data_IF_291253656718
#
_entry.id   IF_291253656718
#
_cell.length_a   1.000
_cell.length_b   1.000
_cell.length_c   1.000
_cell.angle_alpha   90.00
_cell.angle_beta   90.00
_cell.angle_gamma   90.00
#
_symmetry.space_group_name_H-M   'P 1'
#
loop_
_entity.id
_entity.type
_entity.pdbx_description
1 polymer ?
#
# COMPACT_ATOMS: atom_id res chain seq x y z
N UNK A 1 -58.46 31.15 -18.09
CA UNK A 1 -57.68 31.13 -16.92
C UNK A 1 -57.17 29.44 -17.12
N UNK A 2 -56.28 29.49 -17.27
CA UNK A 2 -55.19 28.61 -17.65
C UNK A 2 -53.74 29.01 -16.64
N UNK A 3 -53.54 27.96 -15.67
CA UNK A 3 -53.07 28.03 -14.52
C UNK A 3 -51.69 27.42 -15.43
N UNK A 4 -50.38 28.20 -15.65
CA UNK A 4 -49.20 27.21 -15.83
C UNK A 4 -48.34 27.17 -14.82
N UNK A 5 -48.07 25.99 -14.40
CA UNK A 5 -47.34 25.03 -12.96
C UNK A 5 -45.82 24.66 -13.02
N UNK A 6 -45.42 26.03 -13.06
CA UNK A 6 -43.90 25.80 -13.22
C UNK A 6 -43.17 24.78 -12.23
N UNK A 7 -42.64 23.68 -12.66
CA UNK A 7 -42.14 22.67 -12.12
C UNK A 7 -40.34 23.24 -12.11
N UNK A 8 -40.42 23.90 -10.81
CA UNK A 8 -39.33 23.92 -10.49
C UNK A 8 -38.39 22.85 -10.67
N UNK A 9 -37.58 22.39 -11.62
CA UNK A 9 -36.61 21.37 -10.95
C UNK A 9 -35.07 21.35 -10.31
N UNK A 10 -35.60 20.86 -8.64
CA UNK A 10 -33.83 21.28 -8.19
C UNK A 10 -33.14 20.22 -8.68
N UNK A 11 -32.27 20.60 -9.61
CA UNK A 11 -30.73 19.77 -9.79
C UNK A 11 -30.26 19.63 -8.39
N UNK A 12 -30.29 18.25 -8.04
CA UNK A 12 -29.33 18.04 -6.86
C UNK A 12 -28.03 17.56 -7.41
N UNK A 13 -27.42 18.43 -7.35
CA UNK A 13 -25.90 18.06 -7.75
C UNK A 13 -25.06 17.43 -6.68
N UNK A 14 -25.01 15.86 -6.95
CA UNK A 14 -24.57 15.29 -6.47
C UNK A 14 -23.19 15.09 -6.68
N UNK A 15 -21.98 15.33 -6.02
CA UNK A 15 -20.85 15.38 -6.37
C UNK A 15 -20.79 13.98 -6.66
N UNK A 16 -20.32 13.27 -7.27
CA UNK A 16 -19.61 12.30 -7.83
C UNK A 16 -18.24 11.99 -7.15
N UNK A 17 -18.34 11.44 -5.70
CA UNK A 17 -17.20 11.08 -5.55
C UNK A 17 -16.63 9.81 -6.19
N UNK A 18 -15.70 9.86 -7.45
CA UNK A 18 -14.87 8.69 -7.88
C UNK A 18 -15.00 7.65 -6.95
N UNK A 19 -15.12 6.56 -7.03
CA UNK A 19 -15.17 5.41 -6.32
C UNK A 19 -13.20 5.02 -7.01
N UNK A 20 -12.13 6.29 -6.59
CA UNK A 20 -11.00 5.88 -6.74
C UNK A 20 -10.39 4.31 -6.08
N UNK A 21 -10.59 3.03 -6.97
CA UNK A 21 -9.59 2.09 -6.32
C UNK A 21 -8.00 2.19 -6.37
N UNK A 22 -7.86 1.61 -5.06
CA UNK A 22 -5.88 2.09 -4.30
C UNK A 22 -5.91 0.50 -5.14
N UNK A 23 -4.77 0.55 -6.26
CA UNK A 23 -4.35 -0.72 -6.17
C UNK A 23 -2.70 -0.78 -6.10
N UNK A 24 -1.72 -1.17 -6.09
CA UNK A 24 -0.25 -1.80 -6.01
C UNK A 24 0.28 -2.04 -6.93
N UNK A 25 1.41 -1.46 -7.96
CA UNK A 25 1.60 -1.89 -8.57
C UNK A 25 2.79 -2.88 -7.99
N UNK A 26 3.71 -3.80 -9.00
CA UNK A 26 4.90 -4.41 -8.40
C UNK A 26 6.33 -3.89 -8.40
N UNK A 27 6.75 -3.64 -7.50
CA UNK A 27 8.30 -3.17 -7.45
C UNK A 27 9.34 -4.12 -8.02
N UNK A 28 9.78 -4.38 -8.94
CA UNK A 28 10.50 -5.44 -9.79
C UNK A 28 11.69 -5.16 -9.31
N UNK A 29 12.87 -6.59 -8.89
CA UNK A 29 13.98 -6.66 -8.51
C UNK A 29 14.65 -6.03 -7.07
N UNK A 30 15.34 -6.42 -6.75
CA UNK A 30 16.09 -5.43 -5.25
C UNK A 30 16.59 -4.07 -5.72
N UNK A 31 15.18 -3.09 -4.65
CA UNK A 31 16.50 -1.99 -5.13
C UNK A 31 17.65 -1.66 -4.51
N UNK A 32 18.98 -1.44 -5.16
CA UNK A 32 20.20 -1.22 -4.42
C UNK A 32 19.74 -0.26 -3.48
N UNK A 33 19.19 0.66 -3.24
CA UNK A 33 19.51 1.41 -2.36
C UNK A 33 18.64 0.94 -0.90
N UNK A 34 18.11 -0.12 -0.86
CA UNK A 34 17.60 -0.76 -0.22
C UNK A 34 18.35 -2.39 0.31
N UNK A 35 19.30 -2.72 -0.43
CA UNK A 35 20.31 -3.77 0.12
C UNK A 35 20.71 -3.49 1.31
N UNK A 36 20.81 -4.26 2.73
CA UNK A 36 21.40 -4.39 3.70
C UNK A 36 20.28 -4.75 4.53
N UNK A 37 20.23 -4.23 5.60
CA UNK A 37 18.85 -4.55 6.94
C UNK A 37 17.38 -3.58 6.18
N UNK A 38 16.71 -4.73 5.65
CA UNK A 38 15.49 -4.26 4.91
C UNK A 38 14.43 -5.52 5.45
N UNK A 39 13.26 -5.36 5.01
CA UNK A 39 12.51 -5.88 4.90
C UNK A 39 11.62 -5.65 3.58
N UNK A 40 11.42 -6.89 2.33
CA UNK A 40 10.85 -7.07 1.47
C UNK A 40 9.24 -8.06 1.51
N UNK A 41 8.39 -7.18 1.17
CA UNK A 41 7.23 -8.29 1.56
C UNK A 41 6.85 -8.53 -0.28
N UNK A 42 5.97 -9.38 -0.90
CA UNK A 42 5.30 -9.40 -1.70
C UNK A 42 3.91 -10.31 -1.83
N UNK A 43 2.92 -10.35 -2.51
CA UNK A 43 1.50 -10.82 -2.03
C UNK A 43 1.75 -12.65 -1.84
N UNK A 44 2.77 -13.56 -2.79
CA UNK A 44 2.66 -14.67 -2.39
C UNK A 44 4.33 -14.77 -2.70
N UNK A 45 4.83 -16.32 -1.83
CA UNK A 45 6.17 -16.68 -2.06
C UNK A 45 6.37 -16.99 -3.71
N UNK A 46 5.46 -16.92 -4.74
CA UNK A 46 5.67 -17.26 -6.12
C UNK A 46 6.66 -15.82 -6.80
N UNK A 47 5.50 -14.96 -5.99
CA UNK A 47 5.96 -13.51 -6.40
C UNK A 47 7.38 -13.14 -5.52
N UNK A 48 7.38 -13.37 -4.57
CA UNK A 48 8.71 -13.18 -4.10
C UNK A 48 9.82 -13.88 -4.27
N UNK A 49 10.01 -15.04 -4.82
CA UNK A 49 10.74 -15.58 -5.71
C UNK A 49 11.37 -14.87 -6.82
N UNK A 50 10.55 -14.76 -7.85
CA UNK A 50 10.03 -13.83 -8.18
C UNK A 50 10.54 -12.16 -8.66
N UNK A 51 11.07 -11.96 -7.59
CA UNK A 51 11.51 -10.27 -6.85
C UNK A 51 10.32 -9.88 -7.43
N UNK A 52 8.99 -9.74 -7.11
CA UNK A 52 7.95 -8.68 -7.29
C UNK A 52 7.51 -8.77 -5.97
N UNK A 53 7.59 -7.04 -5.67
CA UNK A 53 7.43 -6.57 -3.98
C UNK A 53 6.68 -5.86 -4.08
N UNK A 54 5.52 -5.77 -3.32
CA UNK A 54 4.18 -4.87 -3.02
C UNK A 54 4.48 -3.65 -2.09
N UNK A 55 5.22 -4.12 -1.67
CA UNK A 55 6.17 -3.09 -0.14
C UNK A 55 7.75 -3.33 0.16
N UNK A 56 8.62 -2.40 0.43
CA UNK A 56 9.63 -2.46 0.82
C UNK A 56 10.36 -1.45 1.81
N UNK A 57 10.89 -1.47 2.95
CA UNK A 57 11.44 -0.86 3.82
C UNK A 57 12.57 -1.07 4.27
N UNK A 58 13.53 -0.07 5.01
CA UNK A 58 14.84 -0.46 6.09
C UNK A 58 14.31 -1.34 7.34
N UNK A 59 13.40 -2.09 7.97
CA UNK A 59 13.43 -2.50 8.80
C UNK A 59 12.37 -1.34 9.77
N UNK A 60 11.22 -0.91 8.93
CA UNK A 60 10.39 -0.33 9.20
C UNK A 60 11.33 1.27 9.81
N UNK A 61 12.57 1.68 9.13
CA UNK A 61 12.92 2.86 9.01
C UNK A 61 12.44 3.34 8.00
N UNK A 62 12.32 4.59 7.21
CA UNK A 62 12.02 6.07 6.15
C UNK A 62 13.41 5.96 5.32
N UNK A 63 12.76 5.72 4.37
CA UNK A 63 11.64 5.37 3.56
C UNK A 63 11.31 4.51 3.50
N UNK A 64 10.03 3.71 3.32
CA UNK A 64 9.45 2.70 3.22
C UNK A 64 9.09 3.38 1.42
N UNK A 65 9.10 2.02 0.67
CA UNK A 65 8.56 2.45 -0.92
C UNK A 65 7.15 1.69 -0.73
N UNK A 66 6.01 2.43 -2.12
CA UNK A 66 5.43 1.08 -2.56
C UNK A 66 5.52 1.76 -4.36
N UNK A 67 4.59 0.86 -4.95
CA UNK A 67 4.30 1.29 -6.31
C UNK A 67 2.91 1.44 -6.44
N UNK A 68 2.34 2.70 -6.86
CA UNK A 68 1.11 3.38 -7.26
C UNK A 68 1.14 3.72 -8.49
N UNK A 69 0.32 2.45 -9.75
CA UNK A 69 -0.05 3.13 -11.05
C UNK A 69 1.39 3.79 -11.63
N UNK A 70 2.55 2.84 -11.19
CA UNK A 70 3.74 2.61 -12.24
C UNK A 70 4.74 3.75 -11.51
N UNK A 71 4.23 4.87 -10.46
CA UNK A 71 5.52 5.61 -9.77
C UNK A 71 5.82 4.89 -8.62
N UNK A 72 6.76 4.90 -8.40
CA UNK A 72 7.54 4.57 -7.25
C UNK A 72 7.47 5.81 -6.14
N UNK A 73 6.55 5.77 -5.45
CA UNK A 73 6.37 6.75 -3.64
C UNK A 73 7.06 6.27 -2.91
N UNK A 74 7.31 7.34 -1.88
CA UNK A 74 8.64 6.89 -0.59
C UNK A 74 7.24 7.26 0.32
N UNK A 75 6.91 6.06 1.10
CA UNK A 75 6.19 6.31 2.50
C UNK A 75 6.92 6.40 4.36
N UNK A 76 6.32 6.83 5.06
CA UNK A 76 6.95 6.94 6.44
C UNK A 76 6.05 5.50 6.73
N UNK A 77 6.62 4.69 7.27
CA UNK A 77 6.40 3.10 7.72
C UNK A 77 5.59 3.46 9.80
N UNK A 78 5.91 4.85 9.97
CA UNK A 78 5.75 4.82 11.51
C UNK A 78 4.75 6.59 11.25
N UNK A 79 4.14 6.66 9.72
CA UNK A 79 2.67 7.18 9.54
C UNK A 79 2.81 8.74 10.30
N UNK A 80 4.27 9.45 10.49
CA UNK A 80 3.71 10.61 11.15
C UNK A 80 3.20 11.80 10.36
N UNK A 81 3.20 11.39 8.74
CA UNK A 81 2.31 12.48 8.59
C UNK A 81 1.14 11.69 7.79
N UNK A 82 0.03 12.08 7.66
CA UNK A 82 -1.25 11.82 7.45
C UNK A 82 -1.41 12.07 6.41
N UNK A 83 -1.14 13.27 5.65
CA UNK A 83 -1.15 13.69 4.45
C UNK A 83 -0.70 12.98 3.34
N UNK A 84 -0.08 11.87 3.60
CA UNK A 84 0.43 10.79 2.37
C UNK A 84 -0.21 8.91 2.92
N UNK A 85 0.28 8.28 1.81
CA UNK A 85 0.16 7.14 2.39
C UNK A 85 0.37 6.55 3.32
N UNK A 86 -0.70 5.61 4.47
CA UNK A 86 -0.33 5.10 5.68
C UNK A 86 -0.28 3.59 5.02
N UNK A 87 0.26 2.88 6.05
CA UNK A 87 1.65 1.73 5.86
C UNK A 87 0.92 1.50 6.96
N UNK A 88 0.26 0.27 7.11
CA UNK A 88 -0.26 -0.37 8.44
C UNK A 88 0.30 -2.21 7.96
N UNK A 89 1.34 -2.59 8.61
CA UNK A 89 1.62 -4.74 8.61
C UNK A 89 1.09 -5.00 9.53
N UNK A 90 0.00 -6.02 9.17
CA UNK A 90 -0.42 -7.12 10.83
C UNK A 90 0.70 -8.29 10.32
N UNK A 91 1.24 -9.02 11.28
CA UNK A 91 2.55 -10.29 11.03
C UNK A 91 1.59 -11.45 11.71
N UNK A 92 1.03 -11.99 11.14
CA UNK A 92 0.13 -13.64 11.19
C UNK A 92 0.83 -14.24 12.10
N UNK A 93 2.16 -14.28 11.13
CA UNK A 93 3.08 -15.51 11.38
C UNK A 93 5.02 -15.02 11.01
N UNK A 94 5.78 -15.23 12.03
CA UNK A 94 6.82 -15.39 12.18
C UNK A 94 7.73 -16.27 12.64
N UNK A 95 8.68 -16.59 11.59
CA UNK A 95 9.55 -17.60 11.16
C UNK A 95 11.08 -17.42 11.40
N UNK A 96 12.09 -17.20 12.53
CA UNK A 96 13.79 -17.23 12.26
C UNK A 96 14.19 -18.18 11.19
N UNK A 97 14.61 -17.65 10.29
CA UNK A 97 15.34 -18.73 9.33
C UNK A 97 16.92 -18.35 9.24
N UNK A 98 17.32 -17.27 10.15
CA UNK A 98 18.47 -17.01 10.68
C UNK A 98 18.87 -16.19 11.75
N UNK A 99 20.34 -15.69 12.14
CA UNK A 99 20.77 -15.07 13.24
C UNK A 99 20.08 -13.85 12.96
N UNK A 100 19.96 -13.06 12.12
CA UNK A 100 19.45 -11.85 11.68
C UNK A 100 18.16 -11.78 10.92
N UNK A 101 17.87 -12.77 10.05
CA UNK A 101 17.02 -13.17 9.13
C UNK A 101 15.89 -13.87 9.38
N UNK A 102 14.39 -12.99 9.09
CA UNK A 102 12.95 -13.27 9.65
C UNK A 102 12.27 -13.70 8.30
N UNK A 103 11.57 -14.47 8.01
CA UNK A 103 10.36 -14.82 7.27
C UNK A 103 8.99 -14.26 8.40
N UNK A 104 8.35 -13.81 7.26
CA UNK A 104 6.87 -12.95 7.40
C UNK A 104 5.64 -13.24 7.14
N UNK A 105 4.75 -13.62 7.28
CA UNK A 105 3.11 -13.78 6.72
C UNK A 105 2.31 -12.81 7.59
N UNK A 106 1.47 -12.31 6.68
CA UNK A 106 0.21 -11.54 7.38
C UNK A 106 -0.62 -10.50 6.25
N UNK A 107 -0.70 -9.24 6.83
CA UNK A 107 -1.61 -8.51 6.07
C UNK A 107 -1.18 -6.98 6.08
N UNK A 108 -1.02 -6.59 4.54
CA UNK A 108 -0.78 -5.31 4.40
C UNK A 108 -2.01 -4.40 4.64
N UNK A 109 -2.02 -3.05 4.25
CA UNK A 109 -3.01 -2.16 4.30
C UNK A 109 -2.41 -0.99 3.78
N UNK A 110 -2.75 -0.38 3.19
CA UNK A 110 -2.26 0.78 2.50
C UNK A 110 -3.36 1.65 2.58
N UNK A 111 -3.24 3.11 3.07
CA UNK A 111 -5.04 3.72 2.73
C UNK A 111 -3.82 5.22 2.16
N UNK A 112 -4.72 5.22 0.99
CA UNK A 112 -3.95 6.93 0.57
C UNK A 112 -4.82 7.84 1.37
N UNK A 113 -3.90 9.27 0.66
CA UNK A 113 -4.74 10.35 1.25
C UNK A 113 -6.02 11.11 0.86
N UNK A 114 -6.78 10.39 -0.08
CA UNK A 114 -7.86 10.43 -0.27
C UNK A 114 -9.35 9.36 0.50
N UNK A 115 -8.65 8.15 1.40
CA UNK A 115 -9.35 7.87 2.04
C UNK A 115 -9.09 6.04 1.12
N UNK A 116 -8.98 6.48 0.10
CA UNK A 116 -8.98 4.99 -0.70
C UNK A 116 -8.18 3.91 0.11
N UNK A 117 -8.48 2.40 0.20
CA UNK A 117 -7.86 1.45 1.02
C UNK A 117 -7.34 -0.07 0.04
N UNK A 118 -6.32 0.19 -0.12
CA UNK A 118 -5.77 -1.46 -0.20
C UNK A 118 -5.29 -2.18 0.86
N UNK A 119 -5.77 -3.61 0.63
CA UNK A 119 -5.65 -4.54 1.60
C UNK A 119 -5.29 -5.95 0.97
N UNK A 120 -3.97 -6.59 1.13
CA UNK A 120 -3.63 -7.91 0.52
C UNK A 120 -2.50 -8.25 1.49
N UNK A 121 -2.68 -9.95 1.08
CA UNK A 121 -1.87 -10.65 1.77
C UNK A 121 -0.11 -10.14 1.52
N UNK A 122 0.65 -10.37 2.82
CA UNK A 122 2.11 -10.65 2.84
C UNK A 122 3.16 -11.68 2.91
N UNK A 123 4.14 -12.24 1.66
CA UNK A 123 4.93 -13.27 2.20
C UNK A 123 6.23 -12.23 1.91
N UNK A 124 7.31 -11.98 2.92
CA UNK A 124 8.30 -11.83 2.67
C UNK A 124 9.12 -11.96 4.06
N UNK A 125 10.54 -11.71 3.41
CA UNK A 125 11.79 -11.61 4.16
C UNK A 125 12.21 -10.30 5.24
N UNK A 126 12.66 -9.91 6.11
CA UNK A 126 13.08 -9.11 6.78
C UNK A 126 14.27 -9.42 7.49
N UNK A 127 15.69 -8.48 7.35
CA UNK A 127 16.66 -9.32 7.86
C UNK A 127 17.95 -8.13 7.36
N UNK A 128 19.37 -8.78 8.27
CA UNK A 128 20.82 -7.77 7.96
C UNK A 128 21.57 -9.39 7.73
#
# INVERSE_FOLDING_TARGET
>A
MRLLLIFSIILIASGCKSDKVLELDKIEGFPTKMIGCSCYYAVSEEEFAAQKFIYLDKYGEAPGMINVAGDLIAVDPENKDLKNYQIQIEVEKEVQLDQELFHKEGILTVTAPDGAVFTTPIYGECGC
#
